data_IF_962262548989
#
_entry.id   IF_962262548989
#
_cell.length_a   1.000
_cell.length_b   1.000
_cell.length_c   1.000
_cell.angle_alpha   90.00
_cell.angle_beta   90.00
_cell.angle_gamma   90.00
#
_symmetry.space_group_name_H-M   'P 1'
#
loop_
_entity.id
_entity.type
_entity.pdbx_description
1 polymer ?
#
# COMPACT_ATOMS: atom_id res chain seq x y z
N UNK A 1 28.81 -5.77 27.59
CA UNK A 1 27.31 -5.89 26.66
C UNK A 1 27.03 -4.55 26.33
N UNK A 2 28.17 -3.58 25.57
CA UNK A 2 27.75 -2.07 25.29
C UNK A 2 27.27 -1.84 23.45
N UNK A 3 26.89 -2.85 23.06
CA UNK A 3 26.44 -2.88 21.63
C UNK A 3 24.92 -2.11 21.43
N UNK A 4 24.55 -2.18 22.55
CA UNK A 4 22.78 -1.09 22.57
C UNK A 4 22.88 0.35 22.78
N UNK A 5 24.04 0.88 23.35
CA UNK A 5 23.78 2.19 23.49
C UNK A 5 24.80 2.80 22.26
N UNK A 6 25.35 2.45 21.76
CA UNK A 6 25.69 3.00 20.40
C UNK A 6 25.19 3.13 19.28
N UNK A 7 24.20 2.22 19.06
CA UNK A 7 23.03 1.54 18.32
C UNK A 7 22.05 2.85 18.39
N UNK A 8 21.75 2.75 20.08
CA UNK A 8 20.43 4.33 19.70
C UNK A 8 21.10 5.27 19.84
N UNK A 9 22.44 5.58 20.01
CA UNK A 9 22.67 6.93 19.57
C UNK A 9 23.15 6.99 18.13
N UNK A 10 23.16 6.17 17.59
CA UNK A 10 22.92 6.06 15.86
C UNK A 10 21.72 6.32 15.27
N UNK A 11 21.14 5.74 16.00
CA UNK A 11 19.27 6.00 15.16
C UNK A 11 18.80 7.32 15.33
N UNK A 12 19.20 7.69 16.72
CA UNK A 12 18.87 9.15 17.07
C UNK A 12 19.61 10.59 16.41
N UNK A 13 20.63 9.89 15.84
CA UNK A 13 21.08 11.12 14.79
C UNK A 13 20.56 10.87 13.44
N UNK A 14 20.25 9.68 12.94
CA UNK A 14 19.86 10.03 11.76
C UNK A 14 18.38 10.12 11.61
N UNK A 15 17.70 9.86 12.40
CA UNK A 15 16.21 10.36 12.73
C UNK A 15 16.13 11.83 12.78
N UNK A 16 17.12 12.53 12.91
CA UNK A 16 16.94 14.16 12.98
C UNK A 16 17.83 15.00 11.79
N UNK A 17 18.17 14.63 10.74
CA UNK A 17 19.03 14.73 9.47
C UNK A 17 17.77 14.78 8.77
N UNK A 18 16.69 13.74 8.44
CA UNK A 18 15.97 13.89 7.26
C UNK A 18 14.76 14.46 6.97
N UNK A 19 14.00 15.29 8.08
CA UNK A 19 13.33 16.21 7.89
C UNK A 19 13.16 17.17 7.12
N UNK A 20 14.20 17.68 6.51
CA UNK A 20 14.13 19.17 6.32
C UNK A 20 15.02 19.04 4.39
N UNK A 21 15.54 18.04 3.99
CA UNK A 21 15.95 17.67 2.35
C UNK A 21 15.12 17.22 1.33
N UNK A 22 14.34 17.46 0.54
CA UNK A 22 13.78 17.39 -0.49
C UNK A 22 15.23 16.74 -1.34
N UNK A 23 15.04 15.70 -2.71
CA UNK A 23 15.45 15.33 -3.05
C UNK A 23 16.72 14.24 -3.38
N UNK A 24 15.74 12.95 -3.74
CA UNK A 24 17.19 11.70 -3.87
C UNK A 24 17.32 10.52 -2.81
N UNK A 25 16.58 9.92 -2.74
CA UNK A 25 17.45 8.77 -2.03
C UNK A 25 16.63 8.07 -0.35
N UNK A 26 15.83 8.65 0.02
CA UNK A 26 15.18 8.01 1.00
C UNK A 26 13.90 7.05 0.79
N UNK A 27 13.90 6.08 1.90
CA UNK A 27 12.75 5.28 2.37
C UNK A 27 11.54 6.12 2.43
N UNK A 28 10.29 6.09 1.71
CA UNK A 28 9.08 6.31 1.49
C UNK A 28 9.02 6.91 3.19
N UNK A 29 8.75 8.16 3.68
CA UNK A 29 8.60 8.35 4.89
C UNK A 29 6.89 7.83 4.92
N UNK A 30 6.16 7.60 6.17
CA UNK A 30 5.38 6.58 6.95
C UNK A 30 4.43 7.49 6.23
N UNK A 31 3.03 7.44 5.90
CA UNK A 31 2.30 8.02 5.20
C UNK A 31 1.44 8.44 6.27
N UNK A 32 1.16 9.72 6.94
CA UNK A 32 0.94 9.91 8.00
C UNK A 32 -0.70 9.40 7.92
N UNK A 33 -1.28 8.56 9.75
CA UNK A 33 -2.19 7.78 10.06
C UNK A 33 -3.42 8.91 10.24
N UNK A 34 -4.80 8.31 9.69
CA UNK A 34 -5.92 8.90 9.94
C UNK A 34 -6.77 9.69 9.22
N UNK A 35 -6.65 9.93 7.94
CA UNK A 35 -6.88 10.87 6.79
C UNK A 35 -7.40 10.14 6.00
N UNK A 36 -7.63 8.67 5.98
CA UNK A 36 -7.73 7.72 5.18
C UNK A 36 -9.13 7.23 5.16
N UNK A 37 -10.33 7.77 4.90
CA UNK A 37 -11.26 7.12 4.50
C UNK A 37 -11.25 6.49 3.32
N UNK A 38 -11.63 5.01 3.07
CA UNK A 38 -11.32 4.48 2.59
C UNK A 38 -11.26 4.90 0.74
N UNK A 39 -9.64 4.80 0.45
CA UNK A 39 -9.09 6.20 -0.85
C UNK A 39 -9.90 5.57 -1.87
N UNK A 40 -11.13 4.25 -2.30
CA UNK A 40 -11.20 3.65 -3.24
C UNK A 40 -12.71 3.20 -3.27
N UNK A 41 -13.57 3.92 -3.74
CA UNK A 41 -15.44 3.87 -4.00
C UNK A 41 -15.59 2.77 -4.86
N UNK A 42 -16.81 2.57 -4.66
CA UNK A 42 -17.07 1.52 -5.36
C UNK A 42 -17.60 0.99 -6.86
N UNK A 43 -17.76 2.99 -7.26
CA UNK A 43 -17.41 2.60 -9.02
C UNK A 43 -15.91 2.72 -9.01
N UNK A 44 -14.92 3.06 -8.53
CA UNK A 44 -13.21 2.69 -9.01
C UNK A 44 -13.42 1.37 -8.60
N UNK A 45 -13.97 0.52 -8.20
CA UNK A 45 -13.85 -1.10 -7.58
C UNK A 45 -14.48 -1.81 -9.20
N UNK A 46 -15.59 -1.51 -9.56
CA UNK A 46 -16.36 -1.81 -10.59
C UNK A 46 -15.76 -1.44 -11.82
N UNK A 47 -15.14 0.02 -12.07
CA UNK A 47 -14.84 0.03 -12.70
C UNK A 47 -13.25 -0.33 -13.18
N UNK A 48 -12.48 -0.77 -12.41
CA UNK A 48 -11.36 -1.58 -12.16
C UNK A 48 -11.52 -3.57 -12.18
N UNK A 49 -13.17 -3.38 -12.56
CA UNK A 49 -13.67 -4.98 -12.74
C UNK A 49 -13.37 -5.27 -13.83
N UNK A 50 -14.40 -4.02 -14.75
CA UNK A 50 -14.80 -3.83 -15.99
C UNK A 50 -13.21 -3.86 -17.05
N UNK A 51 -11.94 -2.80 -16.33
CA UNK A 51 -11.05 -3.05 -17.15
C UNK A 51 -10.15 -4.21 -17.18
N UNK A 52 -10.30 -5.12 -15.90
CA UNK A 52 -9.81 -6.07 -15.71
C UNK A 52 -10.30 -7.26 -17.27
N UNK A 53 -11.55 -7.45 -16.73
CA UNK A 53 -12.23 -8.39 -17.62
C UNK A 53 -12.27 -8.37 -19.15
N UNK A 54 -11.40 -7.03 -19.47
CA UNK A 54 -11.07 -6.08 -20.94
C UNK A 54 -10.41 -6.93 -21.57
N UNK A 55 -9.18 -6.62 -20.72
CA UNK A 55 -7.93 -6.77 -20.73
C UNK A 55 -6.94 -8.33 -20.54
N UNK A 56 -7.99 -9.43 -19.80
CA UNK A 56 -7.57 -10.45 -19.28
C UNK A 56 -8.16 -11.43 -21.12
N UNK A 57 -6.91 -12.70 -21.13
CA UNK A 57 -7.03 -13.20 -22.20
C UNK A 57 -7.92 -14.83 -21.72
N UNK A 58 -8.33 -14.89 -20.95
CA UNK A 58 -9.72 -15.85 -20.61
C UNK A 58 -10.51 -15.59 -18.99
N UNK A 59 -11.45 -16.47 -18.67
CA UNK A 59 -11.86 -16.52 -17.38
C UNK A 59 -10.91 -16.68 -16.81
N UNK A 60 -9.85 -17.59 -16.44
CA UNK A 60 -9.11 -18.12 -15.64
C UNK A 60 -8.14 -16.67 -15.10
N UNK A 61 -7.62 -15.88 -16.32
CA UNK A 61 -6.68 -15.12 -16.06
C UNK A 61 -7.49 -14.22 -15.62
N UNK A 62 -8.67 -13.83 -15.68
CA UNK A 62 -9.53 -12.34 -15.01
C UNK A 62 -9.77 -13.04 -13.69
N UNK A 63 -10.02 -14.16 -13.40
CA UNK A 63 -10.18 -14.71 -11.73
C UNK A 63 -8.85 -14.35 -11.18
N UNK A 64 -7.52 -14.65 -11.62
CA UNK A 64 -6.16 -14.77 -10.98
C UNK A 64 -5.62 -12.86 -11.03
N UNK A 65 -6.07 -12.32 -11.95
CA UNK A 65 -6.03 -11.18 -11.93
C UNK A 65 -6.60 -9.82 -11.21
N UNK A 66 -7.97 -10.65 -10.56
CA UNK A 66 -8.89 -9.77 -10.27
C UNK A 66 -8.45 -10.69 -8.18
N UNK A 67 -8.47 -11.51 -8.19
CA UNK A 67 -7.52 -11.73 -6.64
C UNK A 67 -6.20 -10.87 -6.81
N UNK A 68 -5.45 -11.42 -7.20
CA UNK A 68 -3.72 -10.12 -7.32
C UNK A 68 -4.50 -9.04 -6.55
N UNK A 69 -5.37 -8.27 -7.67
CA UNK A 69 -5.54 -6.97 -7.38
C UNK A 69 -6.55 -6.51 -5.73
N UNK A 70 -6.61 -7.59 -5.25
CA UNK A 70 -8.22 -7.49 -4.35
C UNK A 70 -9.03 -7.01 -4.72
N UNK A 71 -9.75 -7.30 -5.78
CA UNK A 71 -10.91 -6.96 -6.53
C UNK A 71 -12.08 -7.92 -6.15
N UNK A 72 -12.16 -9.22 -5.80
CA UNK A 72 -12.56 -9.97 -5.26
C UNK A 72 -13.12 -10.09 -3.42
N UNK A 73 -14.04 -9.99 -3.56
CA UNK A 73 -14.80 -9.74 -2.12
C UNK A 73 -14.14 -10.78 -1.04
N UNK A 74 -13.70 -10.91 0.29
CA UNK A 74 -13.24 -11.68 0.99
C UNK A 74 -14.34 -12.19 1.30
N UNK A 75 -14.57 -13.35 2.50
CA UNK A 75 -15.49 -14.06 3.28
C UNK A 75 -16.75 -13.09 4.29
N UNK A 76 -16.36 -11.63 4.80
CA UNK A 76 -16.85 -10.80 4.92
C UNK A 76 -17.62 -10.15 3.96
N UNK A 77 -17.21 -10.18 2.78
CA UNK A 77 -17.43 -9.36 1.33
C UNK A 77 -16.95 -7.99 1.74
N UNK A 78 -16.13 -7.83 2.23
CA UNK A 78 -15.39 -6.84 2.00
C UNK A 78 -14.32 -6.80 0.74
N UNK A 79 -13.86 -5.65 -0.23
CA UNK A 79 -12.67 -5.72 -1.23
C UNK A 79 -11.42 -5.46 -0.22
N UNK A 80 -10.81 -6.47 -0.43
CA UNK A 80 -9.25 -5.76 0.35
C UNK A 80 -8.53 -4.71 0.01
N UNK A 81 -8.90 -3.84 -1.09
CA UNK A 81 -8.47 -3.02 -2.11
C UNK A 81 -9.00 -1.75 -1.14
N UNK A 82 -10.47 -1.94 -0.31
CA UNK A 82 -11.07 -0.35 -0.18
C UNK A 82 -10.57 -0.01 2.01
N UNK A 83 -9.61 -1.32 2.62
CA UNK A 83 -9.33 -1.79 3.95
C UNK A 83 -8.27 -0.27 4.08
#
# INVERSE_FOLDING_TARGET
MSGSVEVRQFLLRYDGTDAGTSGYGGVPAQRGGQADASRISDDQVRRARLAVAQGALGAEDCAELLDMLGLVPDDDGRLPVQR
#
